data_IF_231076572110
#
_entry.id   IF_231076572110
#
_cell.length_a   1.000
_cell.length_b   1.000
_cell.length_c   1.000
_cell.angle_alpha   90.00
_cell.angle_beta   90.00
_cell.angle_gamma   90.00
#
_symmetry.space_group_name_H-M   'P 1'
#
loop_
_entity.id
_entity.type
_entity.pdbx_description
1 polymer ?
#
# COMPACT_ATOMS: atom_id res chain seq x y z
N UNK A 1 -52.78 3.43 -0.82
CA UNK A 1 -52.69 4.37 -1.25
C UNK A 1 -52.28 5.80 -0.68
N UNK A 2 -50.54 5.57 -1.72
CA UNK A 2 -49.94 6.89 -0.78
C UNK A 2 -49.27 7.57 -2.24
N UNK A 3 -49.77 9.12 -1.89
CA UNK A 3 -49.45 9.78 -3.23
C UNK A 3 -48.45 10.62 -3.13
N UNK A 4 -47.61 10.68 -4.41
CA UNK A 4 -46.25 11.25 -4.82
C UNK A 4 -46.29 12.92 -4.65
N UNK A 5 -45.73 13.68 -4.21
CA UNK A 5 -45.62 15.14 -4.05
C UNK A 5 -44.77 15.31 -5.25
N UNK A 6 -44.41 15.66 -6.40
CA UNK A 6 -43.54 16.11 -7.67
C UNK A 6 -43.57 17.66 -6.99
N UNK A 7 -42.23 17.68 -6.54
CA UNK A 7 -41.79 19.83 -6.65
C UNK A 7 -40.88 19.54 -7.84
N UNK A 8 -41.69 20.85 -8.28
CA UNK A 8 -41.07 21.11 -9.87
C UNK A 8 -40.03 22.59 -9.50
N UNK A 9 -39.11 22.28 -9.78
CA UNK A 9 -38.10 23.64 -8.98
C UNK A 9 -38.00 24.60 -10.53
N UNK A 10 -38.20 25.78 -10.81
CA UNK A 10 -38.27 26.51 -11.85
C UNK A 10 -36.97 26.77 -11.74
N UNK A 11 -35.82 27.60 -12.48
CA UNK A 11 -35.14 28.70 -12.13
C UNK A 11 -34.86 29.34 -13.47
N UNK A 12 -35.05 30.61 -12.88
CA UNK A 12 -35.02 31.92 -13.35
C UNK A 12 -33.59 32.33 -13.55
N UNK A 13 -33.11 32.61 -14.85
CA UNK A 13 -32.10 33.18 -15.11
C UNK A 13 -32.27 34.91 -15.24
N UNK A 14 -31.63 35.29 -14.99
CA UNK A 14 -31.38 36.86 -14.71
C UNK A 14 -29.68 37.21 -15.32
N UNK A 15 -29.96 37.58 -16.28
CA UNK A 15 -28.84 37.99 -17.18
C UNK A 15 -28.42 39.32 -16.88
N UNK A 16 -27.31 39.65 -16.91
CA UNK A 16 -26.54 41.07 -16.42
C UNK A 16 -25.54 40.87 -17.14
N UNK A 17 -25.12 41.56 -18.12
CA UNK A 17 -24.58 42.24 -19.24
C UNK A 17 -23.45 43.41 -18.48
N UNK A 18 -22.47 43.21 -18.38
CA UNK A 18 -21.40 43.98 -18.12
C UNK A 18 -19.96 44.38 -18.66
N UNK A 19 -19.66 44.77 -19.50
CA UNK A 19 -18.34 44.84 -20.59
C UNK A 19 -17.35 45.54 -19.37
N UNK A 20 -16.55 44.73 -19.04
CA UNK A 20 -15.54 45.63 -17.86
C UNK A 20 -14.12 45.20 -18.99
N UNK A 21 -13.65 45.31 -20.13
CA UNK A 21 -12.03 45.14 -20.82
C UNK A 21 -11.47 45.02 -19.43
N UNK A 22 -10.69 44.01 -19.17
CA UNK A 22 -9.19 43.63 -18.62
C UNK A 22 -8.53 43.31 -19.40
N UNK A 23 -7.31 44.00 -19.54
CA UNK A 23 -6.13 43.48 -20.46
C UNK A 23 -5.49 42.01 -19.48
N UNK A 24 -5.52 41.04 -20.32
CA UNK A 24 -5.26 39.69 -19.20
C UNK A 24 -3.28 39.97 -20.12
N UNK A 25 -2.44 39.47 -18.87
CA UNK A 25 -1.61 39.57 -19.64
C UNK A 25 -0.67 38.05 -20.14
N UNK A 26 -0.52 38.26 -21.28
CA UNK A 26 0.08 36.82 -22.31
C UNK A 26 0.89 36.05 -20.68
N UNK A 27 0.28 34.83 -20.09
CA UNK A 27 1.36 33.71 -19.51
C UNK A 27 1.59 32.96 -20.93
N UNK A 28 3.46 32.89 -20.53
CA UNK A 28 4.07 32.18 -20.98
C UNK A 28 3.85 31.09 -20.89
N UNK A 29 3.07 30.29 -21.93
CA UNK A 29 2.89 29.05 -21.95
C UNK A 29 4.26 27.88 -21.74
N UNK A 30 4.81 27.37 -20.48
CA UNK A 30 5.63 26.87 -20.60
C UNK A 30 4.94 25.16 -20.70
N UNK A 31 5.63 25.28 -22.18
CA UNK A 31 5.37 23.62 -22.85
C UNK A 31 5.79 22.77 -21.82
N UNK A 32 5.06 21.97 -20.97
CA UNK A 32 5.86 20.61 -20.21
C UNK A 32 5.97 19.95 -21.47
N UNK A 33 7.30 19.64 -21.86
CA UNK A 33 7.87 18.79 -22.66
C UNK A 33 7.52 17.50 -22.11
N UNK A 34 6.73 16.59 -22.62
CA UNK A 34 6.16 15.52 -21.82
C UNK A 34 7.31 14.27 -22.47
N UNK A 35 8.35 13.98 -22.18
CA UNK A 35 9.24 13.50 -22.57
C UNK A 35 8.50 11.70 -22.70
N UNK A 36 8.49 11.38 -24.14
CA UNK A 36 8.14 10.78 -24.98
C UNK A 36 9.29 9.42 -24.60
N UNK A 37 8.75 9.19 -23.52
CA UNK A 37 9.28 7.65 -22.76
C UNK A 37 8.40 6.61 -23.32
N UNK A 38 9.00 5.63 -24.27
CA UNK A 38 9.05 4.55 -25.24
C UNK A 38 8.17 3.91 -24.01
N UNK A 39 7.28 3.30 -23.96
CA UNK A 39 6.64 2.36 -22.92
C UNK A 39 7.70 1.13 -22.90
N UNK A 40 7.53 0.56 -21.92
CA UNK A 40 8.66 -0.57 -21.53
C UNK A 40 7.42 -1.65 -21.82
N UNK A 41 8.14 -2.97 -22.48
CA UNK A 41 7.43 -4.41 -22.26
C UNK A 41 7.64 -5.23 -21.20
N UNK A 42 7.15 -6.20 -20.70
CA UNK A 42 6.88 -6.96 -19.78
C UNK A 42 8.17 -7.57 -19.49
N UNK A 43 9.11 -8.34 -20.49
CA UNK A 43 10.26 -8.21 -20.61
C UNK A 43 11.13 -7.33 -20.24
N UNK A 44 11.30 -6.05 -20.84
CA UNK A 44 12.17 -4.89 -20.52
C UNK A 44 11.68 -4.33 -19.04
N UNK A 45 10.97 -4.56 -18.26
CA UNK A 45 10.35 -3.82 -17.16
C UNK A 45 10.86 -5.22 -15.83
N UNK A 46 10.90 -6.53 -16.43
CA UNK A 46 11.87 -7.72 -15.53
C UNK A 46 13.23 -7.54 -15.81
N UNK A 47 13.82 -6.90 -16.65
CA UNK A 47 15.48 -6.73 -16.32
C UNK A 47 15.92 -5.28 -16.36
N UNK A 48 14.34 -4.20 -16.19
CA UNK A 48 14.85 -3.56 -15.00
C UNK A 48 14.69 -3.08 -13.73
N UNK A 49 13.99 -4.22 -13.07
CA UNK A 49 13.79 -4.63 -12.03
C UNK A 49 15.15 -5.31 -11.28
N UNK A 50 15.36 -6.28 -12.45
CA UNK A 50 16.84 -7.14 -12.13
C UNK A 50 17.72 -6.21 -11.77
N UNK A 51 18.03 -4.84 -12.52
CA UNK A 51 19.13 -4.06 -12.00
C UNK A 51 19.21 -3.31 -10.68
N UNK A 52 17.83 -3.25 -10.37
CA UNK A 52 17.33 -2.50 -9.19
C UNK A 52 17.83 -3.87 -7.94
N UNK A 53 17.60 -4.46 -8.10
CA UNK A 53 18.45 -6.27 -7.36
C UNK A 53 16.69 -6.38 -6.56
N UNK A 54 15.34 -6.09 -7.47
CA UNK A 54 14.23 -6.29 -6.70
C UNK A 54 14.02 -8.01 -6.58
N UNK A 55 14.69 -9.08 -7.50
CA UNK A 55 14.91 -10.70 -7.12
C UNK A 55 15.67 -10.92 -5.82
N UNK A 56 16.36 -9.95 -5.53
CA UNK A 56 17.19 -10.83 -4.01
C UNK A 56 16.87 -11.23 -2.89
N UNK A 57 15.47 -11.70 -2.90
CA UNK A 57 14.72 -12.02 -2.18
C UNK A 57 14.11 -13.54 -2.29
N UNK A 58 13.84 -13.19 -3.57
CA UNK A 58 13.35 -14.88 -4.15
C UNK A 58 14.07 -16.03 -4.17
N UNK A 59 14.02 -17.54 -4.13
CA UNK A 59 14.83 -18.17 -4.25
C UNK A 59 15.54 -18.85 -5.62
N UNK A 60 16.36 -18.76 -5.36
CA UNK A 60 16.62 -19.62 -7.19
C UNK A 60 16.23 -20.58 -7.70
N UNK A 61 15.01 -21.41 -7.20
CA UNK A 61 13.99 -22.54 -7.71
C UNK A 61 12.97 -21.74 -8.59
N UNK A 62 12.68 -20.41 -7.83
CA UNK A 62 11.23 -20.11 -7.79
C UNK A 62 11.31 -18.18 -8.79
N UNK A 63 12.52 -17.80 -9.11
CA UNK A 63 13.52 -17.46 -9.75
C UNK A 63 12.90 -17.09 -11.14
N UNK A 64 12.61 -18.09 -12.00
CA UNK A 64 12.32 -18.01 -13.40
C UNK A 64 10.72 -17.58 -13.61
N UNK A 65 10.24 -18.85 -12.47
CA UNK A 65 9.03 -18.61 -12.32
C UNK A 65 8.09 -16.81 -12.20
N UNK A 66 9.10 -16.50 -10.86
CA UNK A 66 8.71 -15.06 -10.56
C UNK A 66 8.85 -13.87 -11.71
N UNK A 67 9.73 -13.97 -12.56
CA UNK A 67 10.03 -13.08 -13.57
C UNK A 67 9.03 -13.58 -14.53
N UNK A 68 8.42 -14.83 -15.21
CA UNK A 68 7.71 -14.87 -16.26
C UNK A 68 6.37 -14.33 -15.10
N UNK A 69 5.69 -14.57 -14.19
CA UNK A 69 5.21 -14.15 -13.42
C UNK A 69 4.88 -12.16 -13.83
N UNK A 70 5.81 -11.50 -12.93
CA UNK A 70 5.73 -10.22 -13.51
C UNK A 70 5.84 -9.94 -14.68
N UNK A 71 6.52 -10.52 -15.65
CA UNK A 71 6.46 -10.00 -17.05
C UNK A 71 5.04 -10.20 -17.98
N UNK A 72 4.07 -11.42 -17.42
CA UNK A 72 2.96 -11.71 -18.03
C UNK A 72 2.24 -10.48 -17.19
N UNK A 73 2.14 -10.31 -15.64
CA UNK A 73 1.24 -9.48 -14.95
C UNK A 73 1.09 -7.61 -15.63
N UNK A 74 2.51 -7.57 -16.18
CA UNK A 74 2.81 -6.44 -16.84
C UNK A 74 1.85 -6.09 -18.25
N UNK A 75 2.01 -7.30 -18.58
CA UNK A 75 1.00 -6.88 -20.08
C UNK A 75 -0.19 -6.78 -19.49
N UNK A 76 -0.87 -7.69 -18.31
CA UNK A 76 -2.12 -7.18 -18.24
C UNK A 76 -1.91 -5.51 -17.18
N UNK A 77 -0.62 -4.44 -17.41
CA UNK A 77 -1.17 -3.85 -16.54
C UNK A 77 -1.04 -3.81 -15.04
N UNK A 78 -1.10 -5.27 -14.35
CA UNK A 78 -1.00 -5.55 -12.67
C UNK A 78 0.43 -5.49 -12.45
N UNK A 79 0.82 -5.06 -11.27
CA UNK A 79 2.26 -5.39 -10.73
C UNK A 79 2.54 -6.34 -10.10
N UNK A 80 1.63 -6.98 -9.27
CA UNK A 80 1.35 -8.49 -9.10
C UNK A 80 0.21 -8.53 -8.25
N UNK A 81 -0.99 -10.25 -8.83
CA UNK A 81 -1.39 -10.86 -8.58
C UNK A 81 -1.62 -11.70 -7.43
N UNK A 82 -0.64 -12.37 -7.11
CA UNK A 82 -0.57 -13.65 -6.51
C UNK A 82 -0.76 -14.90 -7.45
N UNK A 83 -0.55 -16.00 -6.72
CA UNK A 83 -1.64 -16.77 -7.09
C UNK A 83 -2.12 -17.62 -5.63
N UNK A 84 -3.64 -18.11 -6.56
CA UNK A 84 -4.30 -19.09 -5.40
C UNK A 84 -3.95 -20.39 -5.55
N UNK A 85 -3.55 -20.81 -4.01
CA UNK A 85 -3.03 -21.96 -3.58
C UNK A 85 -4.13 -22.25 -2.51
N UNK A 86 -5.26 -23.06 -2.14
CA UNK A 86 -5.98 -23.85 -1.36
C UNK A 86 -6.49 -22.52 -0.60
N UNK A 87 -7.30 -21.99 -1.21
CA UNK A 87 -8.01 -20.74 -0.91
C UNK A 87 -6.90 -19.76 -0.47
N UNK A 88 -5.50 -19.47 -0.62
CA UNK A 88 -4.94 -18.67 0.15
C UNK A 88 -3.65 -17.98 -1.00
N UNK A 89 -4.08 -16.82 -1.00
CA UNK A 89 -2.97 -15.77 -1.76
C UNK A 89 -1.70 -16.54 -1.44
N UNK A 90 -0.67 -16.52 -2.57
CA UNK A 90 0.67 -17.43 -2.77
C UNK A 90 1.72 -16.33 -3.37
N UNK A 91 2.71 -15.90 -2.69
CA UNK A 91 3.70 -15.18 -3.79
C UNK A 91 5.16 -15.99 -3.94
N UNK A 92 5.34 -15.76 -4.74
CA UNK A 92 6.79 -16.79 -5.08
C UNK A 92 8.24 -15.84 -4.37
N UNK A 93 7.75 -15.19 -3.86
CA UNK A 93 9.19 -14.11 -3.41
C UNK A 93 8.69 -13.21 -1.90
N UNK A 94 9.31 -12.92 -1.32
CA UNK A 94 9.88 -12.48 0.16
C UNK A 94 9.54 -10.91 -0.04
N UNK A 95 8.59 -10.44 -0.79
CA UNK A 95 8.42 -8.94 -1.06
C UNK A 95 7.17 -8.77 -1.15
N UNK A 96 6.04 -9.75 -1.51
CA UNK A 96 4.84 -9.72 -1.22
C UNK A 96 4.28 -10.32 0.09
N UNK A 97 2.90 -10.22 0.74
CA UNK A 97 2.36 -10.17 1.53
C UNK A 97 0.76 -10.42 1.40
N UNK A 98 0.25 -11.35 1.85
CA UNK A 98 -1.38 -10.86 2.36
C UNK A 98 -1.52 -10.81 3.48
N UNK A 99 -2.31 -9.87 3.89
CA UNK A 99 -2.38 -9.16 5.18
C UNK A 99 -4.39 -9.30 5.18
N UNK A 100 -4.77 -10.01 5.87
CA UNK A 100 -6.50 -9.89 6.82
C UNK A 100 -5.94 -8.58 8.03
N UNK A 101 -6.91 -7.58 7.77
CA UNK A 101 -6.97 -6.38 8.35
C UNK A 101 -7.87 -6.94 9.56
N UNK A 102 -8.81 -7.70 9.59
CA UNK A 102 -9.57 -7.90 10.62
C UNK A 102 -8.63 -9.29 11.79
N UNK A 103 -8.15 -10.37 11.07
CA UNK A 103 -7.15 -10.78 11.69
C UNK A 103 -6.10 -10.38 12.35
N UNK A 104 -5.57 -9.28 11.78
CA UNK A 104 -4.45 -8.56 11.83
C UNK A 104 -4.87 -7.47 13.67
N UNK A 105 -6.15 -7.16 13.41
CA UNK A 105 -6.84 -6.27 14.60
C UNK A 105 -7.10 -7.42 15.76
N UNK A 106 -7.43 -8.88 15.60
CA UNK A 106 -7.44 -9.31 16.58
C UNK A 106 -6.12 -9.69 17.42
N UNK A 107 -6.59 -10.31 18.41
CA UNK A 107 -5.79 -10.81 19.51
C UNK A 107 -4.63 -12.10 19.41
N UNK A 108 -3.58 -11.84 19.10
CA UNK A 108 -2.93 -12.81 18.39
C UNK A 108 -2.44 -12.46 17.00
N UNK A 109 -3.33 -12.09 16.12
CA UNK A 109 -3.12 -12.23 14.72
C UNK A 109 -1.89 -11.01 14.45
N UNK A 110 -1.51 -10.14 15.11
CA UNK A 110 -0.23 -9.60 15.21
C UNK A 110 1.12 -10.06 15.14
N UNK A 111 0.99 -11.56 15.87
CA UNK A 111 1.80 -12.17 16.55
C UNK A 111 2.20 -13.33 14.48
N UNK A 112 0.98 -13.25 14.15
CA UNK A 112 1.37 -14.27 13.50
C UNK A 112 1.54 -13.52 12.16
N UNK A 113 1.08 -12.59 11.63
CA UNK A 113 1.67 -11.38 10.59
C UNK A 113 3.45 -11.28 11.24
N UNK A 114 3.81 -11.12 12.38
CA UNK A 114 5.20 -11.02 12.20
C UNK A 114 6.00 -11.99 12.59
N UNK A 115 5.33 -13.26 12.32
CA UNK A 115 5.72 -14.70 12.44
C UNK A 115 6.24 -14.69 10.43
N UNK A 116 5.06 -14.42 9.49
CA UNK A 116 5.22 -14.38 8.14
C UNK A 116 6.37 -13.36 7.83
N UNK A 117 6.33 -12.40 8.26
CA UNK A 117 7.57 -11.14 7.73
C UNK A 117 8.95 -11.20 7.83
N UNK A 118 8.93 -11.86 9.41
CA UNK A 118 10.51 -12.29 9.87
C UNK A 118 11.22 -13.07 9.30
N UNK A 119 11.14 -14.17 8.26
CA UNK A 119 12.11 -14.68 7.06
C UNK A 119 12.63 -13.59 6.69
N UNK A 120 11.99 -12.47 6.08
CA UNK A 120 12.62 -11.37 5.07
C UNK A 120 13.51 -10.59 5.50
N UNK A 121 13.23 -10.23 6.85
CA UNK A 121 14.46 -9.22 7.93
C UNK A 121 15.47 -9.98 7.99
N UNK A 122 15.26 -11.41 8.28
CA UNK A 122 16.57 -12.27 8.22
C UNK A 122 17.23 -12.76 7.06
N UNK A 123 16.18 -12.83 5.98
CA UNK A 123 16.98 -12.48 4.71
C UNK A 123 18.36 -11.39 4.31
N UNK A 124 17.53 -10.35 4.93
CA UNK A 124 18.47 -9.38 4.85
C UNK A 124 19.41 -8.18 6.02
N UNK A 125 19.66 -9.91 6.94
CA UNK A 125 20.84 -9.80 7.33
C UNK A 125 20.09 -8.88 9.04
N UNK A 126 18.62 -8.85 8.94
CA UNK A 126 18.21 -7.93 10.22
C UNK A 126 17.22 -8.82 11.19
N UNK A 127 16.63 -7.91 12.42
CA UNK A 127 16.46 -9.03 13.39
C UNK A 127 14.77 -8.07 13.42
N UNK A 128 14.02 -9.38 13.48
CA UNK A 128 12.31 -8.51 14.15
C UNK A 128 12.24 -9.82 15.10
N UNK A 129 12.72 -9.86 16.36
CA UNK A 129 12.20 -10.21 17.54
C UNK A 129 11.00 -9.31 18.19
N UNK A 130 9.92 -10.04 18.38
CA UNK A 130 8.63 -9.65 19.09
C UNK A 130 8.52 -11.17 20.69
N UNK A 131 8.50 -9.87 21.19
CA UNK A 131 7.66 -9.93 22.97
C UNK A 131 6.81 -9.53 23.51
N UNK A 132 6.69 -9.36 24.61
CA UNK A 132 5.61 -8.93 25.74
C UNK A 132 4.32 -8.12 24.92
N UNK A 133 3.42 -9.31 23.91
CA UNK A 133 2.33 -8.50 23.83
C UNK A 133 0.92 -8.33 24.74
N UNK A 134 0.74 -7.12 24.80
CA UNK A 134 -0.41 -6.81 26.01
C UNK A 134 -1.56 -6.12 25.53
N UNK A 135 -2.55 -6.87 26.13
CA UNK A 135 -4.01 -5.94 25.84
C UNK A 135 -4.77 -5.98 26.89
N UNK A 136 -5.48 -4.52 26.19
CA UNK A 136 -6.53 -4.13 27.87
C UNK A 136 -7.20 -3.33 26.53
N UNK A 137 -8.58 -3.86 27.13
CA UNK A 137 -10.01 -3.88 26.16
C UNK A 137 -10.97 -3.55 26.88
N UNK A 138 -11.78 -2.28 27.06
CA UNK A 138 -13.45 -2.23 27.13
C UNK A 138 -14.23 -2.14 26.10
N UNK A 139 -15.62 -2.02 26.45
CA UNK A 139 -16.81 -2.39 25.08
C UNK A 139 -16.40 -1.24 24.57
N UNK A 140 -16.22 -0.02 24.64
CA UNK A 140 -15.72 0.83 23.72
C UNK A 140 -14.26 1.33 23.16
N UNK A 141 -13.40 0.72 24.17
CA UNK A 141 -11.94 1.14 23.54
C UNK A 141 -11.23 -0.03 24.11
N UNK A 142 -10.06 -0.05 23.10
CA UNK A 142 -8.81 -1.16 23.14
C UNK A 142 -7.36 -0.31 23.38
N UNK A 143 -6.61 -0.65 23.85
CA UNK A 143 -5.22 -0.98 23.90
C UNK A 143 -4.69 -2.17 23.38
N UNK A 144 -3.75 -1.99 22.74
CA UNK A 144 -2.63 -3.14 22.21
C UNK A 144 -1.64 -2.70 21.89
N UNK A 145 -0.88 -3.31 22.50
CA UNK A 145 0.89 -3.08 21.92
C UNK A 145 1.78 -4.27 21.96
N UNK A 146 2.90 -4.05 21.84
CA UNK A 146 4.19 -4.94 21.43
C UNK A 146 5.52 -4.65 21.65
N UNK A 147 5.95 -5.43 22.65
CA UNK A 147 7.59 -4.77 21.28
C UNK A 147 8.62 -5.60 20.41
N UNK A 148 8.98 -4.54 19.71
CA UNK A 148 10.01 -5.55 18.64
C UNK A 148 11.37 -4.56 18.71
N UNK A 149 12.03 -5.71 18.96
CA UNK A 149 13.38 -5.99 19.71
C UNK A 149 14.04 -4.80 20.49
N UNK A 150 13.21 -4.74 21.35
CA UNK A 150 12.93 -4.15 23.19
C UNK A 150 12.85 -3.08 22.69
N UNK A 151 11.74 -2.44 21.71
CA UNK A 151 11.11 -1.45 21.48
C UNK A 151 9.78 -1.68 22.36
N UNK A 152 8.90 -0.27 22.71
CA UNK A 152 7.51 -0.91 22.39
C UNK A 152 6.96 -0.14 21.51
N UNK A 153 5.64 -0.98 20.83
CA UNK A 153 4.86 -0.17 19.80
C UNK A 153 3.51 -0.36 20.44
N UNK A 154 3.15 0.50 19.93
CA UNK A 154 1.07 0.80 19.84
C UNK A 154 0.56 0.10 18.41
N UNK A 155 0.33 -0.90 19.01
CA UNK A 155 -0.35 -1.53 17.61
C UNK A 155 -1.84 -1.22 17.43
N UNK A 156 -2.64 -0.80 18.39
CA UNK A 156 -3.89 -0.27 18.21
C UNK A 156 -3.99 0.59 19.41
N UNK A 157 -4.51 1.99 19.86
CA UNK A 157 -4.71 3.16 21.19
C UNK A 157 -5.74 3.80 20.71
N UNK A 158 -7.50 3.48 20.56
CA UNK A 158 -8.70 3.77 20.55
C UNK A 158 -9.55 3.61 20.64
N UNK A 159 -10.88 4.17 20.83
CA UNK A 159 -12.14 3.72 20.70
C UNK A 159 -12.62 2.81 19.52
N UNK A 160 -13.40 1.97 19.49
CA UNK A 160 -14.29 1.05 18.60
C UNK A 160 -14.29 1.80 17.96
N UNK A 161 -14.42 1.96 16.38
CA UNK A 161 -15.10 2.57 14.94
C UNK A 161 -14.78 1.75 13.65
N UNK A 162 -15.27 2.22 12.87
CA UNK A 162 -15.68 2.04 11.41
C UNK A 162 -14.05 1.60 10.81
N UNK A 163 -13.07 2.00 11.38
CA UNK A 163 -11.45 2.05 10.33
C UNK A 163 -10.73 1.45 11.41
N UNK A 164 -11.05 0.76 12.23
CA UNK A 164 -10.21 0.13 13.10
C UNK A 164 -9.24 -0.95 12.52
N UNK A 165 -10.02 -1.65 11.54
CA UNK A 165 -9.06 -2.41 11.11
C UNK A 165 -7.96 -1.66 10.06
N UNK A 166 -8.44 -0.75 9.38
CA UNK A 166 -7.56 0.31 8.87
C UNK A 166 -6.04 0.56 9.39
N UNK A 167 -6.86 1.79 10.94
CA UNK A 167 -5.67 1.74 11.54
C UNK A 167 -4.86 0.60 11.81
N UNK A 168 -4.97 -0.65 12.53
CA UNK A 168 -4.33 -1.61 12.50
C UNK A 168 -3.49 -2.14 11.76
N UNK A 169 -4.33 -2.01 10.08
CA UNK A 169 -3.19 -2.08 8.93
C UNK A 169 -1.81 -0.91 9.07
N UNK A 170 -2.47 -0.07 8.93
CA UNK A 170 -1.50 1.27 9.21
C UNK A 170 -0.33 1.40 10.06
N UNK A 171 -0.47 1.06 11.65
CA UNK A 171 0.14 0.97 12.46
C UNK A 171 0.87 -0.70 12.26
N UNK A 172 0.80 -1.56 11.87
CA UNK A 172 1.35 -2.94 11.70
C UNK A 172 2.65 -2.28 10.87
N UNK A 173 2.62 -1.71 9.19
CA UNK A 173 3.43 -1.03 8.23
C UNK A 173 4.61 0.20 9.24
N UNK A 174 3.58 0.58 10.15
CA UNK A 174 4.55 1.89 10.66
C UNK A 174 5.34 1.27 11.22
N UNK A 175 5.23 0.47 12.69
CA UNK A 175 6.30 -0.57 12.68
C UNK A 175 7.10 -1.63 12.54
N UNK A 176 7.00 -2.05 11.16
CA UNK A 176 7.33 -2.43 10.75
C UNK A 176 8.77 -1.82 9.70
N UNK A 177 8.15 -0.21 9.22
CA UNK A 177 9.14 0.50 8.91
C UNK A 177 10.36 1.22 9.79
N UNK A 178 9.42 1.27 11.37
CA UNK A 178 10.14 1.90 11.97
C UNK A 178 11.50 0.91 12.03
N UNK A 179 11.43 -0.18 11.95
CA UNK A 179 12.29 -1.08 12.45
C UNK A 179 13.11 -1.40 11.19
N UNK A 180 12.71 -1.33 10.00
CA UNK A 180 13.97 -1.70 9.00
C UNK A 180 14.93 0.18 9.41
N UNK A 181 14.35 0.74 9.32
CA UNK A 181 15.36 2.63 9.85
C UNK A 181 15.86 2.33 10.51
N UNK A 182 15.66 1.79 11.60
CA UNK A 182 16.24 1.58 12.70
C UNK A 182 17.94 0.74 12.46
N UNK A 183 17.62 -0.17 11.63
CA UNK A 183 18.63 -0.76 11.34
C UNK A 183 19.22 -0.79 10.18
N UNK A 184 18.57 0.37 9.47
CA UNK A 184 19.62 1.38 8.65
C UNK A 184 19.02 0.54 7.16
N UNK A 185 17.69 -0.42 6.90
CA UNK A 185 17.71 -1.04 5.72
C UNK A 185 17.23 0.59 4.68
N UNK A 186 17.60 -0.05 3.52
CA UNK A 186 17.07 0.63 2.44
C UNK A 186 15.72 0.73 1.78
N UNK A 187 14.68 -0.79 2.25
CA UNK A 187 13.89 -1.38 2.43
C UNK A 187 12.78 -0.82 2.82
N UNK A 188 11.60 -0.53 2.71
CA UNK A 188 10.21 -0.12 2.78
C UNK A 188 8.76 -1.04 2.87
N UNK A 189 8.11 -1.51 3.74
CA UNK A 189 6.78 -1.70 3.24
C UNK A 189 6.02 -0.78 3.26
N UNK A 190 5.15 -0.91 1.95
CA UNK A 190 4.20 0.08 1.58
C UNK A 190 3.18 -0.72 1.08
N UNK A 191 1.81 0.08 1.32
CA UNK A 191 0.25 -0.84 1.54
C UNK A 191 0.41 -0.69 0.02
N UNK A 192 -0.87 -1.53 -0.34
CA UNK A 192 -1.14 -2.03 -1.91
C UNK A 192 -2.98 -2.05 -1.67
N UNK A 193 -3.53 -2.73 -0.55
CA UNK A 193 -5.10 -2.74 -0.43
C UNK A 193 -5.02 -3.01 1.21
N UNK A 194 -5.64 -3.04 1.95
CA UNK A 194 -6.47 -3.59 2.94
C UNK A 194 -7.61 -4.54 3.20
N UNK A 195 -8.44 -4.58 4.12
CA UNK A 195 -9.16 -5.24 4.08
C UNK A 195 -8.84 -6.90 4.33
N UNK A 196 -10.26 -7.70 4.24
CA UNK A 196 -9.97 -9.74 4.63
C UNK A 196 -8.84 -10.13 3.18
N UNK A 197 -8.45 -8.90 2.25
CA UNK A 197 -7.97 -9.62 1.07
C UNK A 197 -6.37 -8.31 1.22
N UNK A 198 -6.10 -8.13 1.82
CA UNK A 198 -4.81 -6.90 2.32
C UNK A 198 -3.55 -7.15 1.37
N UNK A 199 -3.02 -6.56 0.63
CA UNK A 199 -1.80 -6.67 0.44
C UNK A 199 -0.46 -5.56 0.89
N UNK A 200 0.42 -5.89 0.84
CA UNK A 200 1.72 -5.34 1.37
C UNK A 200 3.24 -5.65 0.62
N UNK A 201 3.63 -4.65 0.34
CA UNK A 201 4.56 -5.36 -0.62
C UNK A 201 6.50 -4.73 -0.16
N UNK A 202 7.33 -5.13 0.04
CA UNK A 202 8.60 -5.02 0.36
C UNK A 202 9.31 -4.32 -0.76
N UNK A 203 9.79 -2.87 -0.66
CA UNK A 203 10.61 -2.23 -2.09
C UNK A 203 11.45 -1.17 -1.16
N UNK A 204 12.78 -1.22 -2.14
CA UNK A 204 13.58 0.11 -1.94
C UNK A 204 12.47 1.36 -2.31
N UNK A 205 12.99 2.48 -2.02
CA UNK A 205 12.44 3.92 -2.86
C UNK A 205 12.68 3.79 -4.45
N UNK A 206 14.10 3.20 -4.68
CA UNK A 206 14.08 3.52 -6.32
C UNK A 206 13.28 2.12 -7.29
N UNK A 207 12.74 1.01 -6.28
CA UNK A 207 12.44 0.31 -7.02
C UNK A 207 10.53 0.73 -6.34
N UNK A 208 10.11 1.41 -5.73
CA UNK A 208 8.77 2.29 -5.23
C UNK A 208 8.95 2.69 -6.57
N UNK A 209 9.57 4.24 -7.00
CA UNK A 209 9.21 5.13 -8.28
C UNK A 209 9.53 4.56 -8.97
N UNK A 210 10.15 3.12 -9.53
CA UNK A 210 9.92 2.94 -10.72
C UNK A 210 9.08 1.77 -10.77
N UNK A 211 8.34 0.86 -10.15
CA UNK A 211 6.99 0.64 -10.21
C UNK A 211 5.49 1.63 -10.26
N UNK A 212 5.76 3.10 -9.40
CA UNK A 212 4.61 4.01 -9.52
C UNK A 212 4.92 4.33 -11.33
N UNK A 213 5.94 4.59 -11.88
CA UNK A 213 6.23 5.44 -13.23
C UNK A 213 5.62 5.04 -14.00
N UNK A 214 6.16 3.25 -14.36
CA UNK A 214 5.86 2.17 -15.37
C UNK A 214 4.47 1.49 -14.92
N UNK A 215 3.51 1.44 -13.78
CA UNK A 215 2.55 0.76 -13.51
C UNK A 215 1.22 2.32 -12.80
N UNK A 216 0.78 3.20 -13.98
CA UNK A 216 0.54 4.10 -13.26
C UNK A 216 -1.14 4.13 -13.20
N UNK A 217 -1.86 3.39 -13.85
CA UNK A 217 -3.21 2.65 -13.80
C UNK A 217 -3.42 1.83 -12.96
N UNK A 218 -2.56 0.88 -12.76
CA UNK A 218 -2.72 -0.35 -11.81
C UNK A 218 -3.26 0.10 -10.98
N UNK A 219 -4.51 -0.30 -10.30
CA UNK A 219 -5.63 0.00 -9.06
C UNK A 219 -4.81 -0.72 -7.17
N UNK A 220 -4.26 -1.58 -7.85
CA UNK A 220 -3.43 -2.65 -6.63
C UNK A 220 -2.11 -2.38 -6.48
N UNK A 221 -1.38 -1.24 -7.50
CA UNK A 221 0.25 -0.97 -7.41
C UNK A 221 0.23 -0.04 -5.63
N UNK A 222 1.57 -0.28 -5.24
CA UNK A 222 2.18 0.22 -3.85
C UNK A 222 1.74 1.69 -3.82
N UNK A 223 1.49 2.35 -3.10
CA UNK A 223 0.69 3.65 -2.58
C UNK A 223 2.35 4.37 -1.17
N UNK A 224 2.68 5.52 -0.99
CA UNK A 224 2.93 6.13 0.00
C UNK A 224 1.93 5.78 1.19
N UNK A 225 2.67 5.37 2.66
CA UNK A 225 1.57 4.93 3.59
C UNK A 225 0.58 6.24 4.08
N UNK A 226 1.75 7.57 3.99
CA UNK A 226 1.04 8.54 3.97
C UNK A 226 -0.56 8.73 2.93
N UNK A 227 -0.20 8.37 1.52
CA UNK A 227 -1.06 8.45 0.49
C UNK A 227 -2.10 7.61 0.79
N UNK A 228 -1.75 6.38 1.28
CA UNK A 228 -3.01 5.30 1.43
C UNK A 228 -4.05 6.20 2.98
N UNK A 229 -3.02 6.63 3.26
CA UNK A 229 -3.87 7.23 4.91
C UNK A 229 -4.83 7.84 4.75
N UNK A 230 -4.73 8.86 3.87
CA UNK A 230 -5.20 9.99 3.00
C UNK A 230 -6.64 9.47 2.49
N UNK A 231 -6.05 8.74 1.82
CA UNK A 231 -7.17 8.15 0.68
C UNK A 231 -8.48 6.96 1.23
N UNK A 232 -7.98 6.19 2.74
CA UNK A 232 -8.95 5.55 3.46
C UNK A 232 -9.46 6.67 5.00
N UNK A 233 -9.36 7.95 4.75
CA UNK A 233 -9.60 8.79 6.14
C UNK A 233 -8.88 8.20 7.35
N UNK A 234 -7.74 7.52 7.47
CA UNK A 234 -7.21 7.83 8.20
C UNK A 234 -6.08 8.60 8.66
N UNK A 235 -6.36 9.61 9.96
CA UNK A 235 -5.33 10.52 10.41
C UNK A 235 -4.24 9.82 11.14
#
# INVERSE_FOLDING_TARGET
MKKYLLLIFSFLVFGCNSKAQNNIPKSENKIVEKSNKTKLNGKQIVEELEKLNFFNLTSKFELNAEKLDIEKSYDELNFFEGKSKDESLVFLDNRFYSIDSEELFEIGGLIEYLKIVKPTFEKLGLKLNYSNEKSSQTKEYWKHTIELNRKEYVAFDNNFGELDWGIAYVKFIEMLNAELEAQKSEERFYPISAQNDGKIVLLTKKQFEFVKENYPNDNEHPKTLENWKNENGIK
#
